data_IF_284050960369
#
_entry.id   IF_284050960369
#
_cell.length_a   1.000
_cell.length_b   1.000
_cell.length_c   1.000
_cell.angle_alpha   90.00
_cell.angle_beta   90.00
_cell.angle_gamma   90.00
#
_symmetry.space_group_name_H-M   'P 1'
#
loop_
_entity.id
_entity.type
_entity.pdbx_description
1 polymer ?
#
# COMPACT_ATOMS: atom_id res chain seq x y z
N UNK A 1 -3.72 -14.79 0.52
CA UNK A 1 -3.46 -14.19 -0.81
C UNK A 1 -1.88 -14.18 -0.40
N UNK A 2 -0.74 -15.35 -1.21
CA UNK A 2 0.54 -14.95 -0.45
C UNK A 2 1.48 -13.45 -1.18
N UNK A 3 1.09 -13.45 -2.48
CA UNK A 3 1.90 -12.16 -2.98
C UNK A 3 1.81 -10.84 -2.23
N UNK A 4 0.50 -10.52 -1.66
CA UNK A 4 0.97 -8.97 -0.96
C UNK A 4 1.32 -9.32 0.70
N UNK A 5 1.40 -10.56 0.92
CA UNK A 5 2.19 -10.80 2.49
C UNK A 5 3.64 -10.61 2.02
N UNK A 6 4.61 -11.56 1.11
CA UNK A 6 5.23 -11.31 0.34
C UNK A 6 6.00 -10.00 -0.06
N UNK A 7 4.78 -9.27 -0.24
CA UNK A 7 5.28 -7.28 -1.36
C UNK A 7 5.65 -6.97 0.43
N UNK A 8 5.50 -7.13 1.45
CA UNK A 8 5.60 -6.16 2.30
C UNK A 8 6.65 -6.55 3.04
N UNK A 9 8.02 -7.73 3.02
CA UNK A 9 9.07 -8.16 3.86
C UNK A 9 10.36 -7.97 2.62
N UNK A 10 9.85 -7.78 0.76
CA UNK A 10 10.18 -7.99 0.07
C UNK A 10 11.21 -6.53 0.11
N UNK A 11 12.58 -6.98 1.15
CA UNK A 11 13.92 -6.05 0.82
C UNK A 11 14.11 -5.04 0.20
N UNK A 12 14.07 -5.51 -1.41
CA UNK A 12 14.85 -4.81 -2.82
C UNK A 12 13.47 -3.32 -2.79
N UNK A 13 12.10 -3.85 -2.36
CA UNK A 13 11.60 -2.98 -2.61
C UNK A 13 11.00 -1.43 -1.61
N UNK A 14 11.99 -1.40 -0.83
CA UNK A 14 10.99 -0.74 0.77
C UNK A 14 10.09 -0.69 1.02
N UNK A 15 9.39 -1.81 0.31
CA UNK A 15 7.85 -1.41 1.49
C UNK A 15 7.56 -1.68 2.69
N UNK A 16 7.89 -1.83 3.64
CA UNK A 16 8.18 -1.48 5.06
C UNK A 16 8.49 -0.16 5.35
N UNK A 17 9.23 0.72 4.95
CA UNK A 17 9.64 1.90 5.20
C UNK A 17 8.37 3.09 4.38
N UNK A 18 7.76 2.17 2.93
CA UNK A 18 6.46 3.27 2.95
C UNK A 18 5.17 2.69 3.34
N UNK A 19 5.13 1.70 3.87
CA UNK A 19 3.59 1.59 4.49
C UNK A 19 4.15 1.54 5.96
N UNK A 20 4.96 2.22 6.61
CA UNK A 20 5.28 2.74 8.15
C UNK A 20 3.86 3.53 8.23
N UNK A 21 3.22 2.85 9.49
CA UNK A 21 2.38 3.83 10.00
C UNK A 21 0.59 3.95 9.42
N UNK A 22 1.07 3.00 8.42
CA UNK A 22 -0.50 3.08 7.05
C UNK A 22 -1.01 2.04 7.74
N UNK A 23 -2.59 1.48 7.53
CA UNK A 23 -3.03 0.50 7.17
C UNK A 23 -4.01 0.32 6.21
N UNK A 24 -3.07 -0.85 5.37
CA UNK A 24 -3.78 -1.33 3.77
C UNK A 24 -4.99 -1.88 4.12
N UNK A 25 -5.66 -1.82 3.35
CA UNK A 25 -7.17 -2.41 3.14
C UNK A 25 -7.81 -2.60 1.82
N UNK A 26 -7.65 -4.10 1.32
CA UNK A 26 -7.72 -4.69 0.15
C UNK A 26 -10.01 -4.51 0.25
N UNK A 27 -10.28 -3.93 -1.16
CA UNK A 27 -11.42 -3.72 -0.81
C UNK A 27 -12.10 -4.72 -1.86
N UNK A 28 -11.20 -5.55 -2.61
CA UNK A 28 -11.96 -6.61 -3.32
C UNK A 28 -12.00 -7.98 -2.83
N UNK A 29 -11.26 -8.25 -1.52
CA UNK A 29 -11.03 -9.10 -0.82
C UNK A 29 -10.75 -8.93 0.83
N UNK A 30 -10.94 -9.88 1.51
CA UNK A 30 -10.77 -10.06 3.31
C UNK A 30 -9.32 -9.63 3.43
N UNK A 31 -8.91 -8.78 3.39
CA UNK A 31 -7.50 -8.21 3.71
C UNK A 31 -6.89 -7.06 4.16
N UNK A 32 -6.28 -6.77 5.29
CA UNK A 32 -6.22 -5.59 5.89
C UNK A 32 -4.75 -5.94 6.70
N UNK A 33 -3.85 -4.97 6.73
CA UNK A 33 -2.53 -4.64 7.10
C UNK A 33 -2.01 -3.64 7.54
N UNK A 34 -0.52 -3.82 8.34
CA UNK A 34 -0.58 -2.14 9.36
C UNK A 34 -1.19 -1.96 10.21
N UNK A 35 -0.89 -0.65 10.81
CA UNK A 35 -1.71 0.16 11.64
C UNK A 35 -1.33 1.43 11.40
N UNK A 36 -1.97 2.70 11.67
CA UNK A 36 -2.13 3.80 11.48
C UNK A 36 -3.20 4.42 10.27
N UNK A 37 -2.94 5.18 9.60
CA UNK A 37 -3.64 5.94 8.87
C UNK A 37 -4.17 4.73 7.86
N UNK A 38 -5.76 4.63 7.18
CA UNK A 38 -6.28 3.56 6.08
C UNK A 38 -5.67 4.11 4.81
N UNK A 39 -5.62 3.13 4.09
CA UNK A 39 -5.80 3.42 2.79
C UNK A 39 -6.14 2.20 2.15
N UNK A 40 -7.41 2.12 1.55
CA UNK A 40 -7.86 1.37 0.96
C UNK A 40 -8.40 1.31 -0.35
N UNK A 41 -8.28 0.13 -0.95
CA UNK A 41 -8.62 0.02 -2.56
C UNK A 41 -8.42 -1.04 -3.07
N UNK A 42 -8.27 -1.44 -3.95
CA UNK A 42 -7.88 -2.90 -5.18
C UNK A 42 -6.98 -3.29 -4.33
N UNK A 43 -6.64 -4.77 -4.44
CA UNK A 43 -5.23 -5.79 -4.08
C UNK A 43 -4.32 -5.33 -5.24
N UNK A 44 -4.39 -4.99 -6.01
CA UNK A 44 -3.82 -5.11 -6.98
C UNK A 44 -2.99 -3.61 -6.89
N UNK A 45 -4.01 -2.90 -6.59
CA UNK A 45 -3.49 -0.98 -6.58
C UNK A 45 -2.55 -1.10 -5.17
N UNK A 46 -2.80 -2.00 -4.19
CA UNK A 46 -2.11 -1.76 -3.27
C UNK A 46 -1.08 -2.63 -3.26
N UNK A 47 -0.66 -3.67 -4.31
CA UNK A 47 0.24 -4.12 -4.60
C UNK A 47 1.76 -3.12 -5.32
N UNK A 48 0.65 -2.11 -6.60
CA UNK A 48 1.62 -1.77 -6.74
C UNK A 48 2.11 -0.23 -6.70
N UNK A 49 1.42 0.09 -4.95
CA UNK A 49 1.72 0.83 -4.37
C UNK A 49 3.18 0.57 -3.64
N UNK A 50 2.69 -0.37 -3.41
CA UNK A 50 3.90 -0.82 -2.72
C UNK A 50 5.18 -1.47 -3.54
N UNK A 51 5.42 -1.79 -4.35
CA UNK A 51 6.31 -1.86 -5.53
C UNK A 51 6.51 -0.47 -5.75
N UNK A 52 6.07 0.32 -5.35
CA UNK A 52 6.52 2.03 -5.49
C UNK A 52 5.97 2.29 -6.97
N UNK A 53 5.32 2.31 -7.73
CA UNK A 53 4.99 2.30 -9.10
C UNK A 53 3.94 3.84 -9.06
N UNK A 54 4.48 5.10 -9.52
CA UNK A 54 3.70 6.40 -9.69
C UNK A 54 2.30 6.03 -10.08
N UNK A 55 1.72 6.76 -10.09
CA UNK A 55 0.04 6.85 -10.34
C UNK A 55 -1.12 6.18 -10.04
N UNK A 56 -0.98 4.89 -9.19
CA UNK A 56 -1.35 4.04 -8.87
C UNK A 56 -2.18 4.73 -7.57
N UNK A 57 -1.70 5.85 -6.85
CA UNK A 57 -2.48 6.43 -5.64
C UNK A 57 -4.17 6.86 -6.17
N UNK A 58 -3.75 7.06 -7.51
CA UNK A 58 -5.31 7.54 -8.30
C UNK A 58 -6.40 6.46 -8.07
N UNK A 59 -6.14 5.82 -7.89
CA UNK A 59 -7.26 4.08 -7.75
C UNK A 59 -7.37 3.61 -5.76
N UNK A 60 -6.20 4.65 -5.11
CA UNK A 60 -6.46 4.10 -4.13
C UNK A 60 -6.81 5.67 -3.31
N UNK A 61 -7.41 5.35 -2.37
CA UNK A 61 -8.53 6.33 -1.12
C UNK A 61 -8.28 6.13 0.63
N UNK A 62 -8.45 6.90 0.95
CA UNK A 62 -8.51 7.40 2.39
C UNK A 62 -7.53 8.47 3.20
N UNK A 63 -7.60 8.48 4.22
CA UNK A 63 -6.71 9.42 5.63
C UNK A 63 -5.24 9.11 4.87
N UNK A 64 -4.81 8.09 4.74
CA UNK A 64 -3.12 7.54 5.22
C UNK A 64 -2.60 7.87 3.42
N UNK A 65 -3.67 8.21 1.93
CA UNK A 65 -3.27 8.14 0.76
C UNK A 65 -2.14 9.53 0.71
N UNK A 66 -2.47 10.47 0.85
CA UNK A 66 -1.13 11.64 0.90
C UNK A 66 0.58 11.12 1.30
N UNK A 67 -0.04 10.39 2.38
CA UNK A 67 1.27 9.94 3.14
C UNK A 67 1.94 9.07 1.92
N UNK A 68 1.38 8.26 1.91
CA UNK A 68 1.60 7.42 0.58
C UNK A 68 2.27 7.61 -0.75
N UNK A 69 1.06 8.30 -1.00
CA UNK A 69 2.19 9.15 -2.72
C UNK A 69 3.13 10.23 -2.04
N UNK A 70 3.30 10.83 -1.06
CA UNK A 70 4.86 11.11 -0.65
C UNK A 70 5.94 10.31 -0.87
N UNK A 71 5.50 9.46 -0.38
CA UNK A 71 6.96 7.97 -0.43
C UNK A 71 6.79 7.06 -1.53
N UNK A 72 6.29 7.28 -2.55
CA UNK A 72 6.31 7.08 -3.65
C UNK A 72 6.77 7.50 -4.37
N UNK A 73 6.42 9.23 -4.01
CA UNK A 73 7.84 9.92 -4.63
C UNK A 73 7.30 10.97 -5.91
N UNK A 74 5.75 11.38 -5.98
CA UNK A 74 4.60 11.64 -6.43
C UNK A 74 5.15 11.60 -8.01
#
# INVERSE_FOLDING_TARGET
MPALNFARFAPPIHAHSRIRGLRLIATDLDWAVGRGRDVYGRAEALLLALAGRHGVTRELNGPGLALLHNRIGG
#
